data_IF_642219152676
#
_entry.id   IF_642219152676
#
_cell.length_a   1.000
_cell.length_b   1.000
_cell.length_c   1.000
_cell.angle_alpha   90.00
_cell.angle_beta   90.00
_cell.angle_gamma   90.00
#
_symmetry.space_group_name_H-M   'P 1'
#
loop_
_entity.id
_entity.type
_entity.pdbx_description
1 polymer ?
#
# COMPACT_ATOMS: atom_id res chain seq x y z
N UNK A 1 26.68 23.39 -16.12
CA UNK A 1 26.93 21.84 -15.55
C UNK A 1 26.53 22.51 -13.75
N UNK A 2 27.51 22.47 -12.86
CA UNK A 2 26.72 23.29 -11.44
C UNK A 2 25.65 24.07 -11.01
N UNK A 3 24.63 24.34 -12.01
CA UNK A 3 24.04 25.62 -11.74
C UNK A 3 22.84 24.83 -12.38
N UNK A 4 22.35 24.01 -13.21
CA UNK A 4 21.72 23.05 -13.80
C UNK A 4 21.58 21.89 -12.99
N UNK A 5 22.53 21.45 -12.21
CA UNK A 5 22.46 20.40 -11.34
C UNK A 5 21.98 20.49 -10.50
N UNK A 6 21.97 21.71 -9.19
CA UNK A 6 21.48 22.68 -8.33
C UNK A 6 20.15 22.64 -8.66
N UNK A 7 19.68 22.97 -10.06
CA UNK A 7 18.08 23.32 -10.05
C UNK A 7 17.29 22.08 -10.38
N UNK A 8 18.02 21.09 -10.38
CA UNK A 8 17.03 19.88 -10.77
C UNK A 8 17.04 19.00 -9.28
N UNK A 9 17.82 19.24 -8.20
CA UNK A 9 17.56 19.00 -6.87
C UNK A 9 16.62 19.78 -5.99
N UNK A 10 16.85 20.94 -6.30
CA UNK A 10 15.94 21.93 -6.19
C UNK A 10 14.41 21.49 -6.70
N UNK A 11 14.17 21.07 -7.96
CA UNK A 11 12.75 20.52 -7.97
C UNK A 11 12.61 19.26 -7.25
N UNK A 12 13.74 18.23 -7.07
CA UNK A 12 13.23 17.43 -6.47
C UNK A 12 12.77 17.43 -5.06
N UNK A 13 13.66 18.77 -4.05
CA UNK A 13 13.22 19.24 -3.27
C UNK A 13 11.92 19.67 -2.89
N UNK A 14 11.59 20.36 -3.95
CA UNK A 14 10.41 21.25 -4.12
C UNK A 14 8.76 20.32 -3.89
N UNK A 15 9.12 18.95 -4.57
CA UNK A 15 8.47 17.87 -5.14
C UNK A 15 8.02 17.75 -3.08
N UNK A 16 9.17 16.99 -2.65
CA UNK A 16 9.32 17.11 -1.16
C UNK A 16 8.43 17.43 0.08
N UNK A 17 8.46 19.21 -0.16
CA UNK A 17 7.37 20.20 0.75
C UNK A 17 6.58 20.10 -0.05
N UNK A 18 6.03 19.74 -1.39
CA UNK A 18 4.71 19.48 -1.37
C UNK A 18 3.65 18.07 -1.19
N UNK A 19 4.94 17.32 -0.70
CA UNK A 19 4.29 15.96 -0.15
C UNK A 19 3.86 16.38 1.62
N UNK A 20 4.41 17.10 2.04
CA UNK A 20 4.13 17.05 3.77
C UNK A 20 2.57 17.79 3.74
N UNK A 21 1.85 18.44 2.41
CA UNK A 21 0.39 18.74 2.13
C UNK A 21 -0.88 17.59 1.85
N UNK A 22 0.11 17.02 1.04
CA UNK A 22 -0.67 15.71 0.28
C UNK A 22 0.30 14.31 0.59
N UNK A 23 -0.82 13.35 0.20
CA UNK A 23 0.43 12.05 -0.27
C UNK A 23 0.87 12.66 -1.55
N UNK A 24 2.31 12.16 -1.89
CA UNK A 24 2.78 12.39 -2.90
C UNK A 24 2.44 11.02 -3.68
N UNK A 25 2.30 11.22 -4.82
CA UNK A 25 1.67 10.20 -5.95
C UNK A 25 2.92 9.41 -6.66
N UNK A 26 3.47 8.65 -5.99
CA UNK A 26 4.80 8.06 -6.53
C UNK A 26 5.06 8.21 -7.65
N UNK A 27 3.79 8.31 -8.98
CA UNK A 27 3.72 8.24 -10.22
C UNK A 27 4.30 9.54 -10.71
N UNK A 28 3.81 10.94 -10.12
CA UNK A 28 4.97 11.97 -9.77
C UNK A 28 6.16 11.59 -9.85
N UNK A 29 6.45 11.58 -8.97
CA UNK A 29 8.16 11.32 -8.12
C UNK A 29 8.96 10.91 -9.80
N UNK A 30 8.10 9.50 -9.97
CA UNK A 30 8.87 9.16 -11.51
C UNK A 30 8.77 9.90 -12.47
N UNK A 31 7.64 10.55 -12.63
CA UNK A 31 7.34 11.24 -14.12
C UNK A 31 8.74 12.84 -13.69
N UNK A 32 8.90 13.32 -12.64
CA UNK A 32 9.86 14.27 -12.33
C UNK A 32 11.18 13.90 -12.64
N UNK A 33 11.60 12.64 -11.76
CA UNK A 33 13.08 11.97 -12.30
C UNK A 33 13.13 11.61 -13.46
N UNK A 34 11.77 10.93 -13.99
CA UNK A 34 12.14 10.95 -15.79
C UNK A 34 12.11 11.92 -16.52
N UNK A 35 11.60 12.97 -16.40
CA UNK A 35 12.15 14.12 -17.05
C UNK A 35 13.53 14.80 -16.88
N UNK A 36 13.93 14.52 -15.56
CA UNK A 36 15.40 15.17 -15.10
C UNK A 36 16.39 14.23 -15.46
N UNK A 37 16.24 12.71 -15.53
CA UNK A 37 17.42 12.05 -15.92
C UNK A 37 17.07 11.42 -17.26
N UNK A 38 15.82 11.64 -17.80
CA UNK A 38 15.78 11.40 -19.17
C UNK A 38 16.21 10.01 -19.30
N UNK A 39 15.25 9.04 -18.65
CA UNK A 39 14.97 7.86 -18.45
C UNK A 39 13.49 6.95 -17.94
N UNK A 40 13.58 5.74 -18.32
CA UNK A 40 12.50 5.02 -17.60
C UNK A 40 12.89 4.76 -16.25
N UNK A 41 11.27 5.04 -15.54
CA UNK A 41 11.69 5.06 -13.79
C UNK A 41 10.74 4.35 -13.28
N UNK A 42 10.61 3.09 -12.87
CA UNK A 42 9.97 2.43 -11.97
C UNK A 42 10.42 2.45 -10.36
N UNK A 43 9.40 2.70 -9.35
CA UNK A 43 9.67 2.68 -8.12
C UNK A 43 8.83 1.38 -7.59
N UNK A 44 9.54 0.66 -6.87
CA UNK A 44 9.16 -1.16 -6.34
C UNK A 44 9.38 -1.66 -5.04
N UNK A 45 8.39 -1.62 -4.76
CA UNK A 45 8.51 -1.68 -3.32
C UNK A 45 9.03 -3.73 -3.03
N UNK A 46 9.04 -3.27 -1.45
CA UNK A 46 9.71 -4.87 -1.36
C UNK A 46 9.16 -6.25 -2.00
N UNK A 47 8.03 -5.74 -1.59
CA UNK A 47 7.19 -6.95 -2.52
C UNK A 47 6.94 -7.55 -3.67
N UNK A 48 7.48 -6.65 -4.52
CA UNK A 48 7.86 -6.74 -5.94
C UNK A 48 6.72 -5.71 -6.72
N UNK A 49 5.45 -5.20 -5.81
CA UNK A 49 4.82 -4.00 -6.32
C UNK A 49 4.90 -3.43 -7.27
N UNK A 50 4.79 -2.59 -8.18
CA UNK A 50 5.24 -1.22 -8.49
C UNK A 50 4.14 -0.05 -8.43
N UNK A 51 4.86 0.48 -7.71
CA UNK A 51 4.39 1.60 -6.72
C UNK A 51 3.55 3.19 -7.58
N UNK A 52 5.09 3.24 -8.52
CA UNK A 52 4.43 3.87 -10.03
C UNK A 52 5.59 4.20 -11.13
N UNK A 53 5.56 4.71 -11.73
CA UNK A 53 6.25 4.44 -13.08
C UNK A 53 6.40 5.58 -14.05
N UNK A 54 7.38 6.11 -14.56
CA UNK A 54 6.64 7.17 -16.12
C UNK A 54 8.27 6.55 -16.89
N UNK A 55 7.49 6.94 -18.33
CA UNK A 55 8.11 5.85 -19.25
C UNK A 55 8.64 7.32 -20.18
N UNK A 56 10.19 7.13 -20.57
CA UNK A 56 10.55 7.75 -21.72
C UNK A 56 10.37 7.40 -22.99
N UNK A 57 10.01 6.03 -22.87
CA UNK A 57 10.31 5.07 -24.50
C UNK A 57 8.86 4.30 -23.88
N UNK A 58 7.75 4.24 -24.91
CA UNK A 58 6.65 3.61 -24.57
C UNK A 58 6.35 2.38 -24.58
N UNK A 59 7.27 1.46 -25.00
CA UNK A 59 7.44 -0.11 -25.18
C UNK A 59 8.07 -0.73 -24.10
N UNK A 60 8.38 -0.33 -23.29
CA UNK A 60 9.03 -0.74 -21.72
C UNK A 60 8.16 -1.61 -21.15
N UNK A 61 7.71 -2.96 -20.94
CA UNK A 61 6.81 -3.66 -20.32
C UNK A 61 7.43 -4.39 -19.41
N UNK A 62 8.27 -4.21 -18.97
CA UNK A 62 9.18 -5.05 -17.50
C UNK A 62 7.89 -5.33 -16.37
N UNK A 63 7.03 -5.12 -16.15
CA UNK A 63 6.15 -5.57 -15.53
C UNK A 63 4.61 -5.74 -15.74
N UNK A 64 3.92 -6.84 -14.70
CA UNK A 64 3.16 -7.32 -15.42
C UNK A 64 1.71 -6.90 -14.50
N UNK A 65 0.44 -7.11 -14.72
CA UNK A 65 -0.92 -7.21 -14.08
C UNK A 65 -0.84 -8.40 -12.96
N UNK A 66 -1.00 -8.20 -11.70
CA UNK A 66 -1.29 -9.55 -11.17
C UNK A 66 -2.94 -9.83 -11.03
N UNK A 67 -3.08 -10.58 -10.17
CA UNK A 67 -4.48 -11.51 -10.15
C UNK A 67 -5.50 -10.22 -9.67
N UNK A 68 -4.92 -8.99 -9.31
CA UNK A 68 -5.87 -8.10 -8.67
C UNK A 68 -5.51 -6.91 -9.41
N UNK A 69 -4.85 -6.92 -10.45
CA UNK A 69 -4.86 -5.69 -11.64
C UNK A 69 -3.47 -5.01 -11.02
N UNK A 70 -2.91 -5.07 -10.18
CA UNK A 70 -1.61 -4.60 -9.72
C UNK A 70 -0.43 -4.96 -10.86
N UNK A 71 0.38 -3.84 -11.14
CA UNK A 71 1.34 -3.79 -11.78
C UNK A 71 2.39 -4.44 -10.62
N UNK A 72 3.29 -5.86 -11.10
CA UNK A 72 3.88 -6.36 -10.19
C UNK A 72 5.12 -7.19 -11.19
N UNK A 73 6.42 -7.03 -10.69
CA UNK A 73 7.56 -7.98 -10.91
C UNK A 73 7.28 -9.38 -10.74
N UNK A 74 8.19 -10.21 -11.56
CA UNK A 74 7.91 -11.92 -10.71
C UNK A 74 8.82 -11.82 -9.91
N UNK A 75 8.70 -12.64 -8.57
CA UNK A 75 8.63 -13.32 -7.38
C UNK A 75 10.41 -13.64 -7.63
N UNK A 76 10.65 -14.11 -8.28
CA UNK A 76 12.30 -14.16 -8.75
C UNK A 76 12.98 -12.90 -8.95
N UNK A 77 12.56 -12.18 -9.83
CA UNK A 77 13.00 -10.89 -9.87
C UNK A 77 12.86 -9.86 -8.95
N UNK A 78 12.65 -10.08 -8.21
CA UNK A 78 12.17 -9.43 -7.51
C UNK A 78 13.54 -9.94 -5.74
N UNK A 79 13.57 -11.13 -6.08
CA UNK A 79 14.18 -11.53 -4.61
C UNK A 79 15.89 -11.14 -5.55
N UNK A 80 16.07 -11.21 -6.63
CA UNK A 80 17.51 -10.28 -7.42
C UNK A 80 17.46 -8.93 -7.18
N UNK A 81 16.46 -8.32 -7.14
CA UNK A 81 16.09 -7.09 -6.86
C UNK A 81 16.86 -6.65 -5.42
N UNK A 82 16.40 -7.79 -4.22
CA UNK A 82 16.61 -7.61 -2.97
C UNK A 82 18.15 -7.79 -2.74
N UNK A 83 18.73 -8.38 -3.21
CA UNK A 83 20.01 -8.81 -3.41
C UNK A 83 20.99 -7.76 -3.65
N UNK A 84 20.62 -6.93 -4.03
CA UNK A 84 21.44 -5.44 -4.62
C UNK A 84 21.51 -4.77 -3.17
N UNK A 85 22.49 -4.69 -2.62
CA UNK A 85 22.92 -4.36 -1.51
C UNK A 85 23.45 -2.23 -1.33
N UNK A 86 23.85 -2.18 -2.83
CA UNK A 86 23.97 -0.51 -3.08
C UNK A 86 23.79 -0.78 -4.50
N UNK A 87 24.03 0.78 -5.03
CA UNK A 87 23.55 1.13 -6.22
C UNK A 87 24.60 0.43 -7.27
N UNK A 88 23.60 -0.28 -8.19
CA UNK A 88 24.28 -1.06 -9.35
C UNK A 88 23.93 -0.28 -10.91
N UNK A 89 24.70 0.42 -11.12
CA UNK A 89 24.42 1.50 -11.83
C UNK A 89 25.20 0.69 -13.17
N UNK A 90 24.46 1.27 -14.58
CA UNK A 90 25.21 1.08 -16.07
C UNK A 90 25.23 -0.92 -16.11
N UNK A 91 23.94 -1.41 -15.91
CA UNK A 91 23.97 -3.08 -15.78
C UNK A 91 23.38 -3.46 -17.35
N UNK A 92 24.19 -3.97 -18.29
CA UNK A 92 23.57 -4.50 -19.59
C UNK A 92 23.95 -5.78 -19.89
N UNK A 93 23.43 -6.60 -20.94
CA UNK A 93 23.84 -7.40 -21.67
C UNK A 93 23.58 -9.02 -20.26
N UNK A 94 25.00 -9.44 -20.38
CA UNK A 94 25.23 -10.98 -19.56
C UNK A 94 25.44 -10.38 -18.40
N UNK A 95 25.67 -8.90 -17.89
CA UNK A 95 25.22 -9.20 -16.23
C UNK A 95 23.43 -9.25 -15.78
N UNK A 96 22.26 -8.35 -16.54
CA UNK A 96 21.38 -9.13 -16.23
C UNK A 96 21.04 -10.33 -16.57
N UNK A 97 21.40 -10.72 -17.45
CA UNK A 97 21.40 -12.10 -17.72
C UNK A 97 21.70 -13.13 -16.38
N UNK A 98 22.92 -13.00 -15.75
CA UNK A 98 23.17 -13.13 -14.72
C UNK A 98 22.37 -12.58 -13.45
N UNK A 99 22.03 -11.29 -13.47
CA UNK A 99 21.22 -11.07 -11.77
C UNK A 99 19.56 -11.58 -12.07
N UNK A 100 19.07 -12.17 -13.47
CA UNK A 100 17.33 -11.96 -13.79
C UNK A 100 17.70 -13.48 -14.05
N UNK A 101 18.57 -14.15 -14.77
CA UNK A 101 18.60 -15.31 -15.64
C UNK A 101 17.97 -15.30 -17.18
N UNK A 102 18.15 -16.38 -17.12
CA UNK A 102 17.73 -16.61 -19.24
C UNK A 102 16.51 -15.45 -19.54
N UNK A 103 15.65 -15.44 -18.85
CA UNK A 103 14.20 -15.45 -19.26
C UNK A 103 14.43 -13.70 -19.69
N UNK A 104 15.49 -12.58 -18.98
CA UNK A 104 15.56 -11.08 -19.76
C UNK A 104 15.76 -11.39 -20.69
N UNK A 105 15.23 -10.05 -21.59
CA UNK A 105 15.26 -10.37 -22.88
C UNK A 105 16.60 -9.44 -23.23
N UNK A 106 17.86 -9.73 -23.40
CA UNK A 106 18.89 -8.53 -24.36
C UNK A 106 18.31 -7.29 -25.30
N UNK A 107 18.55 -6.03 -24.20
CA UNK A 107 18.25 -4.86 -24.68
C UNK A 107 19.45 -3.87 -24.69
N UNK A 108 19.49 -3.26 -25.86
CA UNK A 108 20.58 -1.98 -25.44
C UNK A 108 20.12 -1.21 -24.52
N UNK A 109 19.66 -1.32 -23.18
CA UNK A 109 19.29 -0.66 -22.55
C UNK A 109 20.37 -0.84 -21.52
N UNK A 110 20.67 0.44 -20.69
CA UNK A 110 21.33 0.49 -19.01
C UNK A 110 20.62 0.54 -18.42
N UNK A 111 21.12 -0.17 -17.75
CA UNK A 111 19.86 -0.01 -15.93
C UNK A 111 20.58 0.23 -15.25
N UNK A 112 20.03 0.93 -14.32
CA UNK A 112 20.31 1.32 -12.93
C UNK A 112 19.52 0.88 -12.07
N UNK A 113 19.96 -0.24 -10.79
CA UNK A 113 19.13 0.06 -9.24
C UNK A 113 19.52 0.58 -8.17
N UNK A 114 18.34 1.50 -8.21
CA UNK A 114 18.98 1.97 -6.68
C UNK A 114 18.24 1.31 -5.42
N UNK A 115 18.79 0.69 -4.44
CA UNK A 115 18.16 0.46 -2.95
C UNK A 115 17.27 1.95 -2.45
N UNK A 116 16.48 1.49 -2.17
CA UNK A 116 15.78 2.17 -1.36
C UNK A 116 15.50 1.84 0.18
N UNK A 117 16.55 2.61 0.96
CA UNK A 117 16.49 2.39 2.16
C UNK A 117 16.31 3.40 3.17
N UNK A 118 15.13 3.32 4.19
CA UNK A 118 15.55 3.98 5.28
C UNK A 118 15.28 3.67 6.66
N UNK A 119 15.38 3.76 7.67
CA UNK A 119 15.81 3.43 9.07
C UNK A 119 16.52 2.13 9.49
N UNK A 120 17.30 1.74 8.31
CA UNK A 120 18.01 1.06 8.19
C UNK A 120 17.35 -0.16 7.58
N UNK A 121 16.37 -0.34 7.11
CA UNK A 121 15.32 -1.37 6.76
C UNK A 121 15.45 -1.01 5.09
N UNK A 122 15.17 -2.02 4.03
CA UNK A 122 15.02 -2.14 2.73
C UNK A 122 13.37 -1.79 2.66
N UNK A 123 13.15 -0.74 1.73
CA UNK A 123 11.91 -0.68 1.94
C UNK A 123 11.03 -0.52 0.06
N UNK A 124 12.14 -0.63 -0.89
CA UNK A 124 12.14 -0.95 -2.26
C UNK A 124 13.02 -0.97 -3.01
N UNK A 125 13.19 -0.60 -4.43
CA UNK A 125 14.30 -0.72 -5.00
C UNK A 125 13.59 0.73 -6.37
N UNK A 126 14.36 1.54 -6.67
CA UNK A 126 14.24 2.10 -8.13
C UNK A 126 14.96 1.88 -9.09
N UNK A 127 14.46 1.37 -9.84
CA UNK A 127 14.81 1.10 -11.42
C UNK A 127 14.69 2.12 -12.18
N UNK A 128 16.37 2.27 -13.27
CA UNK A 128 16.09 3.40 -14.14
C UNK A 128 16.46 2.42 -15.15
N UNK A 129 15.73 3.35 -16.46
CA UNK A 129 16.45 1.94 -17.89
C UNK A 129 16.37 3.33 -18.70
N UNK A 130 17.47 3.23 -19.65
CA UNK A 130 17.54 4.33 -20.99
C UNK A 130 18.25 3.59 -21.86
N UNK A 131 18.24 3.85 -23.31
CA UNK A 131 18.77 3.23 -24.12
C UNK A 131 19.79 4.17 -24.76
N UNK A 132 20.82 3.66 -25.05
CA UNK A 132 22.02 4.52 -25.70
C UNK A 132 22.72 5.04 -25.26
N UNK A 133 23.04 5.35 -23.94
CA UNK A 133 23.73 6.43 -23.51
C UNK A 133 23.70 5.22 -22.13
N UNK A 134 24.87 5.64 -21.31
CA UNK A 134 24.93 5.13 -20.01
C UNK A 134 24.71 6.35 -18.83
N UNK A 135 24.73 6.20 -18.16
CA UNK A 135 23.57 6.80 -16.40
C UNK A 135 25.45 7.63 -16.47
N UNK A 136 25.50 8.76 -16.37
CA UNK A 136 26.36 9.69 -15.60
C UNK A 136 26.11 9.64 -14.53
N UNK A 137 27.24 10.41 -13.87
CA UNK A 137 27.78 10.54 -12.39
C UNK A 137 26.52 11.49 -11.91
N UNK A 138 26.03 12.25 -11.92
CA UNK A 138 25.06 13.55 -11.82
C UNK A 138 23.42 12.76 -11.48
N UNK A 139 23.49 12.16 -12.70
CA UNK A 139 22.30 11.11 -13.27
C UNK A 139 22.16 10.19 -11.91
N UNK A 140 23.01 9.29 -11.61
CA UNK A 140 23.24 8.85 -10.57
C UNK A 140 23.09 9.12 -9.13
N UNK A 141 23.95 9.96 -9.03
CA UNK A 141 23.62 11.26 -7.62
C UNK A 141 21.66 11.28 -7.59
N UNK A 142 20.93 11.79 -8.89
CA UNK A 142 20.13 12.33 -8.36
C UNK A 142 18.90 10.72 -8.66
N UNK A 143 19.05 9.84 -9.20
CA UNK A 143 18.31 8.38 -8.29
C UNK A 143 18.61 8.33 -7.29
N UNK A 144 20.00 8.15 -6.79
CA UNK A 144 20.04 7.75 -5.46
C UNK A 144 19.32 8.70 -4.44
N UNK A 145 19.07 10.27 -4.83
CA UNK A 145 18.84 11.01 -4.09
C UNK A 145 16.83 10.82 -3.90
N UNK A 146 16.30 10.27 -5.06
CA UNK A 146 15.12 9.97 -5.77
C UNK A 146 15.29 8.63 -4.83
N UNK A 147 16.00 7.53 -4.76
CA UNK A 147 15.59 6.80 -3.97
C UNK A 147 15.74 6.65 -2.35
N UNK A 148 16.37 7.69 -1.30
CA UNK A 148 15.87 8.37 -0.05
C UNK A 148 14.84 8.66 -0.02
N UNK A 149 14.15 9.70 -0.98
CA UNK A 149 12.59 10.50 -1.02
C UNK A 149 11.66 9.18 -0.91
N UNK A 150 11.87 8.49 -1.98
CA UNK A 150 10.68 7.37 -2.04
C UNK A 150 11.23 6.02 -0.67
N UNK A 151 12.04 6.03 0.22
CA UNK A 151 11.85 5.10 1.31
C UNK A 151 11.65 5.83 2.65
N UNK A 152 11.79 7.64 2.49
CA UNK A 152 10.80 8.00 3.49
C UNK A 152 9.62 8.22 2.95
N UNK A 153 8.84 8.30 1.75
CA UNK A 153 7.85 8.14 1.62
C UNK A 153 7.21 6.99 1.53
N UNK A 154 7.61 5.51 1.21
CA UNK A 154 6.98 4.40 1.53
C UNK A 154 6.71 4.11 3.41
N UNK A 155 7.65 4.59 4.19
CA UNK A 155 8.20 4.60 5.60
C UNK A 155 6.99 5.56 6.30
N UNK A 156 6.47 5.93 5.33
CA UNK A 156 5.73 7.01 5.89
C UNK A 156 4.40 6.74 5.51
N UNK A 157 3.84 6.28 4.46
CA UNK A 157 3.04 5.16 4.35
C UNK A 157 2.31 4.48 4.96
N UNK A 158 3.63 3.33 5.53
CA UNK A 158 3.28 2.22 5.93
C UNK A 158 2.97 2.82 7.89
N UNK A 159 3.74 3.73 7.68
CA UNK A 159 3.17 4.51 9.45
C UNK A 159 1.70 4.12 9.43
N UNK A 160 1.61 5.31 8.57
CA UNK A 160 0.04 5.69 8.52
C UNK A 160 -0.90 4.90 8.34
N UNK A 161 -0.74 3.26 7.65
CA UNK A 161 -1.65 2.38 7.37
C UNK A 161 -1.53 1.58 8.74
N UNK A 162 -0.48 1.64 9.63
CA UNK A 162 -0.07 1.11 11.10
C UNK A 162 -1.10 1.49 11.63
N UNK A 163 -0.71 2.76 11.78
CA UNK A 163 -2.07 3.71 12.56
C UNK A 163 -3.13 3.95 12.91
N UNK A 164 -3.44 3.81 11.51
CA UNK A 164 -4.65 3.43 10.78
C UNK A 164 -5.69 2.30 11.44
N UNK A 165 -4.42 1.24 11.43
CA UNK A 165 -5.61 -0.26 11.83
C UNK A 165 -5.01 -0.73 13.02
N UNK A 166 -4.49 0.21 14.02
CA UNK A 166 -4.67 0.13 14.92
C UNK A 166 -5.61 1.02 15.94
N UNK A 167 -5.98 2.06 15.43
CA UNK A 167 -7.14 3.08 15.84
C UNK A 167 -8.39 1.95 15.62
N UNK A 168 -8.10 1.77 14.15
CA UNK A 168 -9.38 0.46 14.02
C UNK A 168 -9.24 -0.35 14.78
N UNK A 169 -8.93 -1.18 15.49
CA UNK A 169 -8.79 -1.98 16.49
C UNK A 169 -8.86 -1.45 17.75
N UNK A 170 -8.47 -0.43 18.77
CA UNK A 170 -8.65 0.15 19.91
C UNK A 170 -10.05 0.65 19.60
N UNK A 171 -10.71 1.35 18.34
CA UNK A 171 -11.99 1.50 18.65
C UNK A 171 -13.17 0.43 18.49
N UNK A 172 -12.76 -0.56 18.49
CA UNK A 172 -13.26 -1.93 18.40
C UNK A 172 -13.39 -2.75 19.47
N UNK A 173 -12.37 -2.48 20.44
CA UNK A 173 -11.87 -2.75 22.19
C UNK A 173 -12.71 -2.02 23.16
N UNK A 174 -12.50 -0.89 22.82
CA UNK A 174 -13.45 0.13 23.21
C UNK A 174 -14.86 0.08 23.75
N UNK A 175 -15.40 0.15 22.52
CA UNK A 175 -16.95 -0.39 22.44
C UNK A 175 -16.90 -1.40 23.42
N UNK A 176 -16.03 -2.70 22.86
CA UNK A 176 -16.76 -4.31 23.38
C UNK A 176 -16.84 -4.30 24.78
N UNK A 177 -15.80 -2.58 25.61
CA UNK A 177 -15.43 -2.67 26.93
C UNK A 177 -16.81 -2.28 27.84
N UNK A 178 -17.40 -1.58 26.91
CA UNK A 178 -18.78 -0.28 26.75
C UNK A 178 -19.87 -1.72 26.87
N UNK A 179 -20.08 -2.96 26.94
CA UNK A 179 -20.71 -3.74 27.01
C UNK A 179 -20.86 -4.46 27.99
N UNK A 180 -22.04 -4.68 27.98
CA UNK A 180 -22.53 -5.89 29.81
C UNK A 180 -22.41 -6.85 29.02
N UNK A 181 -22.43 -8.11 29.80
CA UNK A 181 -21.52 -9.73 29.38
C UNK A 181 -22.92 -9.99 28.60
N UNK A 182 -24.42 -9.61 28.66
CA UNK A 182 -25.35 -10.32 27.85
C UNK A 182 -25.42 -9.01 26.54
N UNK A 183 -24.61 -8.19 26.60
CA UNK A 183 -24.24 -7.71 25.41
C UNK A 183 -23.58 -8.04 24.38
N UNK A 184 -22.68 -8.53 25.12
CA UNK A 184 -21.64 -9.19 24.44
C UNK A 184 -21.91 -10.53 23.72
N UNK A 185 -22.45 -11.20 24.39
CA UNK A 185 -23.11 -12.34 23.93
C UNK A 185 -24.75 -12.30 23.09
N UNK A 186 -25.25 -11.17 22.75
CA UNK A 186 -25.95 -10.83 21.86
C UNK A 186 -25.13 -10.82 20.46
N UNK A 187 -23.46 -9.89 20.65
CA UNK A 187 -22.89 -9.89 19.53
C UNK A 187 -22.72 -10.85 18.90
N UNK A 188 -22.17 -11.40 19.66
CA UNK A 188 -21.48 -12.87 19.12
C UNK A 188 -22.79 -13.57 18.47
N UNK A 189 -23.98 -13.89 18.86
CA UNK A 189 -24.79 -14.46 17.90
C UNK A 189 -25.21 -13.48 16.74
N UNK A 190 -25.38 -12.42 17.02
CA UNK A 190 -25.38 -11.25 15.89
C UNK A 190 -24.48 -11.80 14.55
N UNK A 191 -22.95 -11.62 14.94
CA UNK A 191 -22.13 -11.83 14.03
C UNK A 191 -22.47 -13.00 13.09
N UNK A 192 -22.65 -14.34 13.91
CA UNK A 192 -22.90 -15.39 13.67
C UNK A 192 -23.63 -15.89 12.45
N UNK A 193 -24.98 -14.78 12.63
CA UNK A 193 -26.44 -14.74 11.64
C UNK A 193 -25.64 -13.72 10.64
N UNK A 194 -24.86 -13.15 11.33
CA UNK A 194 -24.62 -12.26 9.65
C UNK A 194 -22.71 -12.70 9.19
N UNK A 195 -22.95 -13.47 7.52
CA UNK A 195 -22.15 -14.02 7.80
C UNK A 195 -21.23 -13.19 6.79
N UNK A 196 -21.78 -12.23 6.08
CA UNK A 196 -20.92 -11.40 5.31
C UNK A 196 -20.93 -9.87 5.74
N UNK A 197 -20.19 -9.05 5.53
CA UNK A 197 -19.93 -7.68 6.07
C UNK A 197 -21.62 -7.09 6.55
N UNK A 198 -22.23 -6.72 5.79
CA UNK A 198 -23.54 -6.97 5.67
C UNK A 198 -25.05 -8.30 5.52
N UNK A 199 -25.95 -7.66 6.10
CA UNK A 199 -27.29 -8.12 6.24
C UNK A 199 -28.31 -8.33 7.04
N UNK A 200 -29.57 -8.57 6.49
CA UNK A 200 -30.44 -8.71 7.35
C UNK A 200 -30.79 -9.21 8.60
N UNK A 201 -31.35 -8.92 10.04
CA UNK A 201 -31.22 -9.53 10.90
C UNK A 201 -32.93 -9.51 11.58
N UNK A 202 -33.30 -10.33 12.22
CA UNK A 202 -34.83 -10.17 12.82
C UNK A 202 -34.17 -10.64 14.21
N UNK A 203 -34.18 -9.46 15.59
CA UNK A 203 -34.02 -9.18 16.47
C UNK A 203 -34.62 -9.83 17.45
N UNK A 204 -35.96 -10.29 16.69
CA UNK A 204 -37.06 -11.44 17.94
C UNK A 204 -36.56 -12.84 17.31
N UNK A 205 -36.19 -12.57 16.73
CA UNK A 205 -35.63 -14.40 16.04
C UNK A 205 -34.52 -14.87 16.11
N UNK A 206 -33.47 -13.82 16.69
CA UNK A 206 -32.22 -14.10 17.29
C UNK A 206 -32.31 -14.39 19.05
N UNK A 207 -33.25 -13.35 19.60
CA UNK A 207 -33.53 -13.56 20.45
C UNK A 207 -34.38 -14.88 21.35
N UNK A 208 -35.23 -14.99 20.71
CA UNK A 208 -35.79 -16.45 20.49
C UNK A 208 -35.16 -17.85 20.60
N UNK A 209 -33.81 -17.71 19.37
CA UNK A 209 -32.83 -18.84 19.07
C UNK A 209 -32.30 -19.13 20.04
N UNK A 210 -31.45 -17.99 20.57
CA UNK A 210 -30.46 -18.06 21.55
C UNK A 210 -30.77 -17.48 23.59
N UNK A 211 -32.09 -17.68 23.41
CA UNK A 211 -32.63 -17.09 25.03
C UNK A 211 -32.15 -16.04 25.53
N UNK A 212 -31.88 -15.22 24.34
CA UNK A 212 -31.96 -13.55 24.86
C UNK A 212 -33.01 -12.68 25.08
N UNK A 213 -33.15 -11.74 25.33
CA UNK A 213 -33.96 -10.32 25.35
C UNK A 213 -33.59 -9.66 24.02
N UNK A 214 -34.72 -9.50 23.42
CA UNK A 214 -34.77 -8.34 22.63
C UNK A 214 -34.22 -7.37 22.37
N UNK A 215 -34.57 -6.39 23.85
CA UNK A 215 -34.25 -5.51 24.49
C UNK A 215 -32.38 -5.31 24.16
N UNK A 216 -31.87 -6.32 24.57
CA UNK A 216 -30.44 -6.81 25.12
C UNK A 216 -29.59 -6.65 23.50
N UNK A 217 -30.13 -7.05 22.28
CA UNK A 217 -29.73 -7.30 21.23
C UNK A 217 -29.90 -5.36 20.43
N UNK A 218 -31.40 -5.15 20.96
CA UNK A 218 -31.35 -4.05 20.21
C UNK A 218 -30.03 -2.62 21.13
N UNK A 219 -29.84 -2.96 22.61
CA UNK A 219 -29.21 -2.28 23.24
C UNK A 219 -27.81 -2.28 22.67
N UNK A 220 -27.08 -3.74 22.16
CA UNK A 220 -26.09 -3.59 21.65
C UNK A 220 -26.04 -3.39 20.49
N UNK A 221 -26.63 -3.39 19.41
CA UNK A 221 -26.57 -3.02 18.16
C UNK A 221 -26.71 -1.28 18.25
N UNK A 222 -27.21 -0.77 19.07
CA UNK A 222 -27.30 1.02 19.39
C UNK A 222 -25.78 1.40 19.79
N UNK A 223 -25.20 0.81 21.03
CA UNK A 223 -23.92 1.00 21.26
C UNK A 223 -22.97 0.59 20.79
N UNK A 224 -22.92 -0.05 19.66
CA UNK A 224 -22.14 -0.84 18.26
C UNK A 224 -22.33 0.65 17.08
N UNK A 225 -23.28 0.80 17.00
CA UNK A 225 -23.80 2.06 15.95
C UNK A 225 -23.12 3.65 16.31
N UNK A 226 -23.13 4.12 17.78
CA UNK A 226 -22.70 5.23 18.47
C UNK A 226 -21.27 5.36 18.47
N UNK A 227 -20.65 4.08 18.69
CA UNK A 227 -19.41 4.04 18.55
C UNK A 227 -18.86 3.65 16.99
N UNK A 228 -19.37 3.84 16.16
CA UNK A 228 -19.16 4.08 14.69
C UNK A 228 -18.64 2.33 14.11
N UNK A 229 -18.75 1.50 14.68
CA UNK A 229 -18.69 0.28 14.39
C UNK A 229 -19.15 -0.95 13.92
N UNK A 230 -20.98 -0.22 13.57
CA UNK A 230 -21.60 -0.77 12.53
C UNK A 230 -22.53 0.35 12.16
N UNK A 231 -22.98 0.20 11.15
CA UNK A 231 -24.39 1.17 10.97
C UNK A 231 -26.07 0.40 10.84
N UNK A 232 -26.88 0.65 11.38
CA UNK A 232 -28.42 -0.57 11.42
C UNK A 232 -29.28 0.52 10.68
N UNK A 233 -30.44 0.23 10.24
CA UNK A 233 -31.26 0.60 9.47
C UNK A 233 -32.22 -0.05 9.77
N UNK A 234 -33.07 0.64 10.14
CA UNK A 234 -34.84 -0.54 10.54
C UNK A 234 -35.80 -0.53 9.24
N UNK A 235 -36.31 -1.89 8.99
CA UNK A 235 -36.40 -2.22 7.83
C UNK A 235 -38.03 -2.72 7.90
N UNK A 236 -38.76 -2.12 9.03
CA UNK A 236 -40.09 -2.65 9.65
C UNK A 236 -40.04 -3.51 10.45
N UNK A 237 -41.09 -4.37 9.53
CA UNK A 237 -41.71 -6.05 10.05
C UNK A 237 -40.71 -7.04 9.10
N UNK A 238 -39.36 -6.45 8.08
CA UNK A 238 -38.39 -7.40 8.02
C UNK A 238 -37.12 -7.52 8.46
N UNK A 239 -37.09 -6.32 9.25
CA UNK A 239 -36.15 -6.40 10.87
C UNK A 239 -35.49 -5.59 10.66
N UNK A 240 -34.09 -5.60 10.92
CA UNK A 240 -32.61 -4.75 10.66
C UNK A 240 -31.82 -4.60 9.76
N UNK A 241 -31.33 -4.18 8.91
CA UNK A 241 -30.15 -4.11 8.26
C UNK A 241 -28.89 -4.02 9.06
N UNK A 242 -28.35 -4.39 9.16
CA UNK A 242 -26.76 -4.50 9.82
C UNK A 242 -25.83 -4.63 8.50
N UNK A 243 -25.16 -3.38 8.61
CA UNK A 243 -23.73 -2.99 7.81
C UNK A 243 -22.36 -2.89 8.62
N UNK A 244 -21.52 -3.54 8.98
CA UNK A 244 -20.28 -3.79 9.54
C UNK A 244 -19.46 -2.82 8.98
N UNK A 245 -18.68 -1.69 9.73
CA UNK A 245 -18.33 -0.63 9.14
C UNK A 245 -16.64 -0.88 9.81
N UNK A 246 -16.29 -1.36 10.83
CA UNK A 246 -15.38 -1.90 11.07
C UNK A 246 -15.18 -3.63 11.21
N UNK A 247 -14.15 -4.09 10.58
CA UNK A 247 -14.11 -5.75 10.59
C UNK A 247 -13.26 -6.01 11.58
N UNK A 248 -12.57 -5.42 12.31
CA UNK A 248 -12.08 -6.28 13.80
C UNK A 248 -13.08 -6.64 14.49
N UNK A 249 -14.45 -5.88 14.42
CA UNK A 249 -15.65 -6.72 15.32
C UNK A 249 -15.37 -8.09 15.47
N UNK A 250 -15.27 -8.36 14.36
CA UNK A 250 -15.08 -10.11 14.20
C UNK A 250 -14.06 -11.00 14.95
N UNK A 251 -13.10 -10.12 15.11
CA UNK A 251 -11.56 -10.72 15.89
C UNK A 251 -12.03 -10.84 17.25
N UNK A 252 -13.35 -10.02 17.64
CA UNK A 252 -13.75 -10.58 19.45
C UNK A 252 -14.35 -11.41 20.16
N UNK A 253 -14.56 -12.47 18.83
CA UNK A 253 -15.56 -13.28 18.84
C UNK A 253 -14.78 -14.98 18.92
#
# INVERSE_FOLDING_TARGET
MKKDFLEKIRKLNWVLSESTTGKLSYGELCRILSEIINANIYVIDRNGFVLGAAYTEASDTSTFEDELGFEKITDSDNLSLLEIEATSANVIGDDLMYMFGKSYKMTDKYHTFVPSICGGERLGTILLAKYHKPFDEEEIVLAEYGAAVVGLEIQRNDRIKKEHEQNLKTAVEMAFCTLSHSEKDALDKILRETKEDEGNIVASKIAAKYGLTNSVIVSALKKLESAGILETKSLGMKGTYIKILNPHVRSLI
#
